data_IF_063171263197
#
_entry.id   IF_063171263197
#
_cell.length_a   1.000
_cell.length_b   1.000
_cell.length_c   1.000
_cell.angle_alpha   90.00
_cell.angle_beta   90.00
_cell.angle_gamma   90.00
#
_symmetry.space_group_name_H-M   'P 1'
#
loop_
_entity.id
_entity.type
_entity.pdbx_description
1 polymer ?
#
# COMPACT_ATOMS: atom_id res chain seq x y z
N UNK A 1 -0.67 24.41 -12.73
CA UNK A 1 -1.92 23.87 -12.32
C UNK A 1 -2.32 23.22 -13.47
N UNK A 2 -2.29 21.59 -13.58
CA UNK A 2 -2.78 20.95 -14.70
C UNK A 2 -4.32 20.64 -14.55
N UNK A 3 -5.24 19.85 -15.28
CA UNK A 3 -6.46 19.78 -15.43
C UNK A 3 -6.48 18.25 -16.17
N UNK A 4 -7.19 17.53 -15.75
CA UNK A 4 -7.33 15.82 -15.98
C UNK A 4 -8.97 15.45 -15.33
N UNK A 5 -9.37 14.29 -16.17
CA UNK A 5 -10.19 14.07 -15.96
C UNK A 5 -10.14 12.39 -16.14
N UNK A 6 -9.82 11.99 -15.22
CA UNK A 6 -9.79 10.58 -14.69
C UNK A 6 -11.24 9.83 -14.74
N UNK A 7 -11.53 8.94 -16.02
CA UNK A 7 -12.61 7.81 -15.73
C UNK A 7 -12.48 6.94 -14.80
N UNK A 8 -12.83 6.92 -13.66
CA UNK A 8 -12.61 6.25 -12.39
C UNK A 8 -14.12 6.07 -11.56
N UNK A 9 -13.95 5.19 -11.26
CA UNK A 9 -15.03 4.53 -9.53
C UNK A 9 -14.18 4.38 -8.13
N UNK A 10 -14.90 4.98 -6.88
CA UNK A 10 -14.62 4.35 -6.21
C UNK A 10 -15.54 3.23 -4.93
N UNK A 11 -15.07 2.16 -5.20
CA UNK A 11 -15.55 1.05 -4.33
C UNK A 11 -15.59 1.31 -2.54
N UNK A 12 -16.32 2.17 -1.99
CA UNK A 12 -16.55 2.16 -0.74
C UNK A 12 -17.57 1.17 0.44
N UNK A 13 -17.50 1.28 1.57
CA UNK A 13 -18.27 0.38 2.09
C UNK A 13 -18.81 0.97 3.37
N UNK A 14 -20.01 0.23 3.76
CA UNK A 14 -20.44 0.90 5.11
C UNK A 14 -19.63 0.87 6.29
N UNK A 15 -18.78 -0.11 6.35
CA UNK A 15 -17.43 -0.39 7.05
C UNK A 15 -16.64 -1.47 7.31
N UNK A 16 -16.31 -1.75 7.76
CA UNK A 16 -15.05 -2.97 7.42
C UNK A 16 -15.65 -4.48 7.21
N UNK A 17 -15.36 -5.37 6.42
CA UNK A 17 -16.26 -6.52 6.93
C UNK A 17 -17.16 -6.92 5.69
N UNK A 18 -17.72 -5.78 4.99
CA UNK A 18 -18.86 -5.48 4.21
C UNK A 18 -18.31 -6.08 2.46
N UNK A 19 -17.37 -6.15 2.35
CA UNK A 19 -16.76 -7.41 1.17
C UNK A 19 -16.10 -6.45 0.49
N UNK A 20 -15.52 -5.00 0.74
CA UNK A 20 -15.20 -4.27 -0.84
C UNK A 20 -14.25 -5.14 -1.61
N UNK A 21 -12.99 -5.59 -0.75
CA UNK A 21 -12.11 -6.35 -1.37
C UNK A 21 -12.33 -7.43 -2.30
N UNK A 22 -13.78 -7.83 -2.10
CA UNK A 22 -14.32 -8.70 -2.88
C UNK A 22 -14.62 -8.51 -4.28
N UNK A 23 -15.55 -7.32 -4.06
CA UNK A 23 -16.25 -6.89 -5.20
C UNK A 23 -15.40 -5.93 -5.82
N UNK A 24 -14.37 -5.33 -5.36
CA UNK A 24 -13.22 -4.64 -6.54
C UNK A 24 -12.61 -5.85 -7.07
N UNK A 25 -12.26 -6.82 -6.76
CA UNK A 25 -11.16 -8.18 -6.93
C UNK A 25 -12.25 -8.28 -8.45
N UNK A 26 -13.43 -8.41 -8.22
CA UNK A 26 -14.51 -8.83 -8.94
C UNK A 26 -14.65 -8.25 -10.24
N UNK A 27 -14.93 -6.82 -9.51
CA UNK A 27 -14.64 -5.74 -11.00
C UNK A 27 -13.68 -5.89 -11.93
N UNK A 28 -12.16 -5.73 -11.28
CA UNK A 28 -11.28 -5.86 -11.59
C UNK A 28 -10.96 -6.80 -12.69
N UNK A 29 -11.32 -8.39 -11.94
CA UNK A 29 -10.97 -9.53 -13.22
C UNK A 29 -12.25 -9.22 -13.90
N UNK A 30 -12.99 -8.85 -14.15
CA UNK A 30 -14.59 -9.07 -14.54
C UNK A 30 -14.29 -8.08 -16.28
N UNK A 31 -13.41 -6.88 -15.60
CA UNK A 31 -13.37 -5.76 -16.94
C UNK A 31 -11.88 -6.33 -17.64
N UNK A 32 -10.92 -6.79 -16.89
CA UNK A 32 -9.71 -7.40 -17.86
C UNK A 32 -10.49 -8.71 -18.80
N UNK A 33 -11.29 -9.80 -18.32
CA UNK A 33 -12.13 -10.94 -19.10
C UNK A 33 -12.81 -9.97 -20.31
N UNK A 34 -13.32 -8.98 -20.11
CA UNK A 34 -14.10 -8.29 -21.18
C UNK A 34 -13.32 -7.33 -21.92
N UNK A 35 -11.78 -7.79 -21.74
CA UNK A 35 -10.94 -6.88 -22.72
C UNK A 35 -10.23 -5.49 -22.25
N UNK A 36 -10.93 -5.04 -21.20
CA UNK A 36 -10.47 -3.67 -21.01
C UNK A 36 -9.41 -3.43 -19.90
N UNK A 37 -8.68 -2.49 -20.33
CA UNK A 37 -7.54 -1.78 -19.68
C UNK A 37 -7.92 -0.97 -18.11
N UNK A 38 -7.52 -1.65 -17.52
CA UNK A 38 -7.81 -1.12 -16.18
C UNK A 38 -6.66 -0.93 -15.15
N UNK A 39 -6.89 0.50 -14.29
CA UNK A 39 -6.25 0.36 -13.70
C UNK A 39 -6.89 0.61 -11.93
N UNK A 40 -5.91 -0.04 -10.96
CA UNK A 40 -6.34 0.19 -9.89
C UNK A 40 -5.63 0.67 -8.54
N UNK A 41 -6.27 1.06 -7.44
CA UNK A 41 -6.12 1.89 -6.29
C UNK A 41 -6.29 1.28 -5.33
N UNK A 42 -5.78 1.17 -4.25
CA UNK A 42 -5.93 1.61 -2.57
C UNK A 42 -5.51 2.47 -1.56
N UNK A 43 -7.16 3.02 -1.18
CA UNK A 43 -6.92 4.12 -0.15
C UNK A 43 -6.10 3.69 0.57
N UNK A 44 -5.49 4.43 1.34
CA UNK A 44 -4.60 4.53 2.76
C UNK A 44 -3.42 3.71 2.53
N UNK A 45 -2.47 3.18 3.52
CA UNK A 45 -0.98 3.05 3.55
C UNK A 45 -1.15 1.20 3.37
N UNK A 46 -2.17 0.90 2.88
CA UNK A 46 -2.26 -0.56 2.86
C UNK A 46 -1.11 -1.31 1.73
N UNK A 47 -0.37 -2.55 2.14
CA UNK A 47 0.41 -2.97 0.97
C UNK A 47 -0.11 -4.23 0.17
N UNK A 48 -1.05 -4.93 0.97
CA UNK A 48 -1.66 -6.46 0.34
C UNK A 48 -2.24 -6.38 -0.22
N UNK A 49 -3.39 -4.96 -0.30
CA UNK A 49 -4.22 -5.33 -1.41
C UNK A 49 -3.77 -4.52 -2.71
N UNK A 50 -3.08 -3.72 -3.10
CA UNK A 50 -2.14 -3.22 -4.03
C UNK A 50 -1.31 -4.15 -4.78
N UNK A 51 -0.65 -5.28 -3.82
CA UNK A 51 -0.01 -6.33 -3.95
C UNK A 51 -0.60 -7.25 -4.60
N UNK A 52 -2.28 -7.56 -4.40
CA UNK A 52 -2.83 -9.00 -4.64
C UNK A 52 -3.70 -7.64 -6.48
N UNK A 53 -3.95 -6.70 -6.56
CA UNK A 53 -3.90 -6.36 -7.62
C UNK A 53 -3.25 -6.72 -8.44
N UNK A 54 -2.06 -6.10 -8.40
CA UNK A 54 -0.60 -6.20 -9.34
C UNK A 54 -0.28 -8.07 -9.51
N UNK A 55 -0.13 -8.54 -8.45
CA UNK A 55 0.44 -9.99 -8.94
C UNK A 55 -0.80 -10.78 -9.42
N UNK A 56 -1.54 -10.99 -8.76
CA UNK A 56 -2.31 -11.83 -8.79
C UNK A 56 -3.80 -11.49 -9.89
N UNK A 57 -4.25 -10.53 -9.68
CA UNK A 57 -5.22 -9.85 -11.13
C UNK A 57 -4.71 -9.14 -12.21
N UNK A 58 -3.58 -8.53 -11.97
CA UNK A 58 -2.11 -8.37 -13.05
C UNK A 58 -2.51 -6.91 -13.63
N UNK A 59 -3.39 -6.53 -12.47
CA UNK A 59 -3.69 -4.99 -12.94
C UNK A 59 -2.50 -3.90 -12.38
N UNK A 60 -2.20 -2.60 -13.00
CA UNK A 60 -1.05 -2.14 -12.20
C UNK A 60 -1.95 -1.29 -11.02
N UNK A 61 -1.22 -1.54 -9.45
CA UNK A 61 -1.65 -0.94 -8.72
C UNK A 61 -1.12 0.23 -7.83
N UNK A 62 -1.44 1.00 -6.73
CA UNK A 62 -1.24 2.12 -6.08
C UNK A 62 -1.41 2.06 -4.86
N UNK A 63 -1.38 3.21 -4.16
CA UNK A 63 -1.85 3.52 -3.16
C UNK A 63 -2.12 5.45 -2.94
N UNK A 64 -3.36 5.45 -2.62
CA UNK A 64 -4.20 6.80 -2.65
C UNK A 64 -4.26 7.40 -1.21
N UNK A 65 -3.13 8.17 -1.12
CA UNK A 65 -2.90 8.60 1.10
C UNK A 65 -2.45 9.93 0.84
N UNK A 66 -3.52 10.70 1.19
CA UNK A 66 -2.78 12.24 1.23
C UNK A 66 -2.95 12.46 2.61
N UNK A 67 -2.39 11.68 3.38
CA UNK A 67 -1.41 11.87 4.40
C UNK A 67 0.06 11.44 4.40
N UNK A 68 0.38 10.81 3.68
CA UNK A 68 1.70 10.16 3.48
C UNK A 68 1.99 11.47 2.28
N UNK A 69 1.88 11.44 0.63
CA UNK A 69 1.82 12.28 -0.20
C UNK A 69 1.73 13.49 -0.42
N UNK A 70 0.85 14.16 1.02
CA UNK A 70 -0.03 15.31 0.83
C UNK A 70 -0.89 15.48 -0.28
N UNK A 71 -1.88 16.11 -0.35
CA UNK A 71 -3.14 16.39 -1.52
C UNK A 71 -2.69 16.22 -3.22
N UNK A 72 -1.72 16.90 -3.12
CA UNK A 72 -1.20 17.12 -4.72
C UNK A 72 -0.93 16.21 -4.87
N UNK A 73 0.26 15.61 -4.53
CA UNK A 73 1.28 14.60 -5.22
C UNK A 73 0.17 13.30 -4.95
N UNK A 74 -0.60 13.13 -4.10
CA UNK A 74 -1.83 12.16 -4.42
C UNK A 74 -2.99 12.35 -5.82
N UNK A 75 -2.92 13.34 -6.28
CA UNK A 75 -3.69 13.60 -7.09
C UNK A 75 -2.99 13.41 -8.18
N UNK A 76 -1.84 13.85 -7.59
CA UNK A 76 -0.80 13.73 -9.33
C UNK A 76 -0.48 12.34 -9.76
N UNK A 77 -0.49 11.10 -8.49
CA UNK A 77 0.04 9.79 -8.73
C UNK A 77 -1.45 8.95 -9.52
N UNK A 78 -2.56 9.84 -9.13
CA UNK A 78 -3.82 8.96 -9.29
C UNK A 78 -4.01 9.15 -10.99
N UNK A 79 -3.31 10.84 -11.70
CA UNK A 79 -3.68 11.11 -12.75
C UNK A 79 -2.31 10.41 -13.58
N UNK A 80 -1.22 10.11 -12.87
CA UNK A 80 -0.09 9.36 -13.77
C UNK A 80 0.08 8.29 -13.93
N UNK A 81 -1.42 7.01 -12.69
CA UNK A 81 -1.06 5.77 -12.43
C UNK A 81 -2.18 5.26 -13.16
N UNK A 82 -3.05 6.22 -13.50
CA UNK A 82 -4.13 6.05 -14.15
C UNK A 82 -3.60 5.73 -15.99
N UNK A 83 -2.88 6.72 -16.36
CA UNK A 83 -2.45 6.42 -17.57
C UNK A 83 -3.40 5.90 -18.85
N UNK A 84 -3.26 5.49 -19.39
CA UNK A 84 -4.11 4.93 -20.68
C UNK A 84 -5.25 3.76 -20.28
N UNK A 85 -5.60 3.61 -18.77
CA UNK A 85 -6.79 2.81 -18.27
C UNK A 85 -8.10 3.47 -18.87
N UNK A 86 -8.95 2.44 -19.55
CA UNK A 86 -10.37 2.63 -19.75
C UNK A 86 -10.81 3.31 -18.61
N UNK A 87 -10.95 2.69 -17.43
CA UNK A 87 -11.34 2.65 -16.09
C UNK A 87 -10.64 2.40 -14.78
N UNK A 88 -10.66 3.30 -14.10
CA UNK A 88 -10.08 3.46 -12.41
C UNK A 88 -10.28 3.06 -11.23
N UNK A 89 -10.28 1.92 -10.76
CA UNK A 89 -11.11 1.32 -9.79
C UNK A 89 -10.34 1.73 -8.16
N UNK A 90 -11.04 2.54 -7.45
CA UNK A 90 -10.56 2.65 -6.66
C UNK A 90 -10.68 1.87 -5.25
N UNK A 91 -10.23 1.08 -4.37
CA UNK A 91 -10.81 0.30 -3.38
C UNK A 91 -10.59 1.14 -2.34
N UNK A 92 -11.64 1.60 -1.07
CA UNK A 92 -12.10 1.96 -0.31
C UNK A 92 -11.27 1.15 1.15
N UNK A 93 -11.44 2.39 2.25
CA UNK A 93 -10.31 1.63 3.49
C UNK A 93 -11.39 2.01 4.42
N UNK A 94 -11.92 0.33 5.44
CA UNK A 94 -12.76 0.57 6.95
C UNK A 94 -13.79 0.77 6.03
N UNK A 95 -14.88 2.20 7.12
CA UNK A 95 -15.96 2.54 5.96
C UNK A 95 -16.18 3.72 5.56
N UNK A 96 -17.04 3.87 4.51
CA UNK A 96 -16.75 5.82 4.08
C UNK A 96 -16.05 6.84 4.22
N UNK A 97 -16.27 6.85 5.68
CA UNK A 97 -16.45 8.26 6.45
C UNK A 97 -15.29 7.74 7.61
N UNK A 98 -14.80 7.00 7.71
CA UNK A 98 -13.81 6.17 8.42
C UNK A 98 -12.14 6.77 8.05
N UNK A 99 -11.82 7.87 9.28
CA UNK A 99 -10.46 7.55 8.91
C UNK A 99 -9.85 8.42 10.28
N UNK A 100 -9.07 9.93 10.09
CA UNK A 100 -8.00 10.02 11.11
C UNK A 100 -8.81 10.88 12.08
N UNK A 101 -8.62 10.95 13.46
CA UNK A 101 -9.48 11.73 14.28
C UNK A 101 -11.25 11.64 13.86
N UNK A 102 -11.86 12.44 14.98
CA UNK A 102 -13.47 12.57 14.92
C UNK A 102 -14.32 12.73 13.60
N UNK A 103 -13.63 13.93 12.62
CA UNK A 103 -13.88 14.54 11.46
C UNK A 103 -13.85 13.24 10.19
N UNK A 104 -12.87 12.18 10.55
CA UNK A 104 -12.95 11.47 9.34
C UNK A 104 -11.56 12.00 8.25
N UNK A 105 -10.95 12.72 8.71
CA UNK A 105 -9.88 13.07 8.02
C UNK A 105 -8.75 12.32 7.16
N UNK A 106 -8.39 11.96 5.86
CA UNK A 106 -7.94 10.66 5.13
C UNK A 106 -8.77 9.59 4.54
N UNK A 107 -10.14 9.57 5.13
CA UNK A 107 -11.16 8.72 4.73
C UNK A 107 -11.20 8.44 3.21
N UNK A 108 -11.78 7.12 2.87
CA UNK A 108 -12.55 6.93 1.67
C UNK A 108 -12.96 8.15 1.04
N UNK A 109 -14.22 8.80 2.01
CA UNK A 109 -14.91 9.91 1.08
C UNK A 109 -13.41 11.37 1.18
N UNK A 110 -12.88 10.99 1.91
CA UNK A 110 -11.81 12.24 1.71
C UNK A 110 -10.92 12.15 -0.17
N UNK A 111 -10.22 10.58 -0.10
CA UNK A 111 -10.11 10.18 -1.66
C UNK A 111 -11.06 10.79 -2.82
N UNK A 112 -12.28 9.95 -2.38
CA UNK A 112 -13.48 10.55 -3.31
C UNK A 112 -13.42 11.73 -3.98
N UNK A 113 -13.38 12.60 -2.86
CA UNK A 113 -13.51 14.15 -3.14
C UNK A 113 -12.25 14.79 -3.63
N UNK A 114 -10.96 13.76 -3.54
CA UNK A 114 -10.17 14.92 -4.18
C UNK A 114 -9.58 13.99 -5.60
N UNK A 115 -10.17 13.07 -5.80
CA UNK A 115 -9.96 12.30 -7.20
C UNK A 115 -11.52 12.98 -8.33
N UNK A 116 -12.67 13.05 -7.95
CA UNK A 116 -13.48 13.57 -8.22
C UNK A 116 -14.60 12.28 -8.32
N UNK A 117 -13.96 10.88 -8.07
CA UNK A 117 -14.40 10.01 -8.66
C UNK A 117 -15.65 9.89 -8.23
N UNK A 118 -16.99 9.32 -8.68
CA UNK A 118 -17.97 8.84 -8.68
C UNK A 118 -17.78 7.49 -6.85
N UNK A 119 -18.75 7.48 -6.21
CA UNK A 119 -18.89 6.05 -5.36
C UNK A 119 -20.17 5.48 -5.47
N UNK A 120 -19.68 3.94 -5.13
CA UNK A 120 -20.28 2.73 -5.11
C UNK A 120 -20.38 2.69 -3.70
N UNK A 121 -21.32 2.12 -2.94
CA UNK A 121 -21.52 1.96 -1.84
C UNK A 121 -21.59 0.16 -1.56
N UNK A 122 -20.55 -0.09 -1.18
CA UNK A 122 -20.94 -1.59 -0.80
C UNK A 122 -21.53 -2.08 0.69
N UNK A 123 -22.54 -2.88 0.90
CA UNK A 123 -23.61 -2.77 1.42
C UNK A 123 -23.81 -4.36 2.12
N UNK A 124 -23.70 -4.80 3.09
CA UNK A 124 -23.91 -6.14 3.48
C UNK A 124 -25.40 -6.21 3.74
N UNK A 125 -26.59 -6.64 3.52
CA UNK A 125 -27.54 -6.75 3.64
C UNK A 125 -28.12 -7.77 4.64
N UNK A 126 -27.48 -8.18 5.50
CA UNK A 126 -27.93 -9.33 6.21
C UNK A 126 -28.62 -9.37 7.35
N UNK A 127 -29.63 -9.58 7.75
CA UNK A 127 -30.48 -9.50 8.77
C UNK A 127 -31.21 -7.97 8.65
N UNK A 128 -30.98 -7.68 7.47
CA UNK A 128 -32.10 -6.17 7.35
C UNK A 128 -32.95 -6.69 6.08
N UNK A 129 -34.55 -5.66 6.12
CA UNK A 129 -35.37 -6.05 5.42
C UNK A 129 -35.24 -4.71 4.76
N UNK A 130 -36.39 -3.20 5.15
CA UNK A 130 -36.56 -2.15 5.26
C UNK A 130 -35.09 -1.41 5.32
N UNK A 131 -34.85 -1.75 6.48
CA UNK A 131 -33.91 -1.14 7.17
C UNK A 131 -32.80 -0.76 6.81
N UNK A 132 -31.92 -1.61 5.45
CA UNK A 132 -31.05 -1.58 4.65
C UNK A 132 -31.00 -0.29 3.94
N UNK A 133 -32.47 0.44 3.40
CA UNK A 133 -32.64 1.81 2.68
C UNK A 133 -31.95 2.83 3.90
N UNK A 134 -32.83 2.65 5.02
CA UNK A 134 -32.38 3.54 6.01
C UNK A 134 -30.47 3.76 6.39
N UNK A 135 -30.28 2.63 6.42
CA UNK A 135 -28.76 2.91 6.60
C UNK A 135 -27.60 3.39 4.85
N UNK A 136 -28.29 2.91 3.91
CA UNK A 136 -27.90 3.81 2.96
C UNK A 136 -28.46 5.11 2.21
N UNK A 137 -29.16 5.57 3.00
CA UNK A 137 -30.05 7.02 3.23
C UNK A 137 -29.06 8.02 3.86
N UNK A 138 -29.00 7.42 5.10
CA UNK A 138 -27.92 7.61 6.10
C UNK A 138 -26.31 7.77 6.10
N UNK A 139 -25.89 6.69 4.75
CA UNK A 139 -24.52 7.31 4.34
C UNK A 139 -24.65 8.75 3.64
N UNK A 140 -25.93 8.40 2.27
CA UNK A 140 -25.89 9.34 1.47
C UNK A 140 -26.26 11.01 2.00
N UNK A 141 -26.98 11.47 2.95
CA UNK A 141 -27.67 12.55 3.81
C UNK A 141 -26.70 12.63 4.80
N UNK A 142 -25.47 12.25 4.83
CA UNK A 142 -24.69 12.51 6.47
C UNK A 142 -23.54 13.91 5.94
N UNK A 143 -23.10 13.59 5.54
CA UNK A 143 -22.20 14.58 4.78
C UNK A 143 -22.85 15.35 3.41
N UNK A 144 -23.51 16.28 2.91
CA UNK A 144 -23.10 16.98 1.47
C UNK A 144 -22.24 16.80 0.78
N UNK A 145 -22.44 16.52 -0.70
CA UNK A 145 -21.26 16.03 -1.59
C UNK A 145 -20.18 14.79 -1.47
N UNK A 146 -20.57 14.11 -0.67
CA UNK A 146 -19.99 12.77 -0.41
C UNK A 146 -19.63 12.13 -2.02
N UNK A 147 -20.62 12.68 -3.44
CA UNK A 147 -20.39 11.98 -4.40
C UNK A 147 -21.24 10.04 -4.51
N UNK A 148 -21.76 10.02 -3.64
CA UNK A 148 -22.59 8.57 -3.84
C UNK A 148 -23.11 8.40 -4.78
N UNK A 149 -23.53 7.81 -5.68
CA UNK A 149 -24.09 7.50 -6.57
C UNK A 149 -24.60 5.97 -7.03
N UNK A 150 -24.30 4.83 -6.11
CA UNK A 150 -24.78 3.61 -6.70
C UNK A 150 -24.70 3.21 -5.04
N UNK A 151 -24.90 1.50 -5.36
CA UNK A 151 -25.11 0.62 -3.93
C UNK A 151 -24.65 -0.56 -5.23
N UNK A 152 -24.15 -1.50 -4.66
CA UNK A 152 -23.75 -3.12 -4.74
C UNK A 152 -23.93 -3.55 -3.55
N UNK A 153 -24.81 -4.86 -3.71
CA UNK A 153 -25.22 -5.21 -1.95
C UNK A 153 -24.03 -6.77 -2.06
N UNK A 154 -24.11 -6.94 -1.19
CA UNK A 154 -22.86 -8.38 -0.95
C UNK A 154 -22.64 -8.70 0.26
N UNK A 155 -22.56 -10.03 0.90
CA UNK A 155 -23.65 -10.96 -0.12
C UNK A 155 -25.23 -10.84 -0.34
N UNK A 156 -25.34 -11.36 -1.22
CA UNK A 156 -26.87 -11.41 -1.16
C UNK A 156 -27.53 -12.30 -2.09
N UNK A 157 -28.51 -13.53 -1.71
CA UNK A 157 -29.07 -14.74 -2.85
C UNK A 157 -29.69 -13.74 -3.47
N UNK A 158 -29.94 -14.19 -4.62
CA UNK A 158 -30.30 -14.29 -5.93
C UNK A 158 -31.74 -14.06 -5.89
N UNK A 159 -32.37 -14.37 -5.07
CA UNK A 159 -34.19 -14.58 -5.21
C UNK A 159 -34.23 -13.00 -4.19
N UNK A 160 -33.51 -13.02 -3.59
CA UNK A 160 -34.39 -11.71 -3.14
C UNK A 160 -33.64 -10.43 -3.77
N UNK A 161 -32.77 -10.32 -4.92
CA UNK A 161 -32.60 -9.03 -5.46
C UNK A 161 -33.30 -8.29 -5.97
N UNK A 162 -34.05 -8.64 -6.70
CA UNK A 162 -35.59 -7.65 -6.89
C UNK A 162 -36.43 -6.66 -6.11
N UNK A 163 -36.68 -7.47 -4.70
CA UNK A 163 -37.29 -6.64 -3.81
C UNK A 163 -36.09 -5.89 -2.83
N UNK A 164 -34.71 -6.25 -2.92
CA UNK A 164 -34.14 -5.02 -2.43
C UNK A 164 -33.66 -3.90 -3.56
N UNK A 165 -33.28 -4.58 -4.64
CA UNK A 165 -33.74 -3.05 -5.84
C UNK A 165 -34.50 -2.21 -5.62
N UNK A 166 -35.89 -2.47 -5.59
CA UNK A 166 -36.84 -1.40 -5.90
C UNK A 166 -37.36 -1.05 -4.18
N UNK A 167 -37.04 -1.55 -2.93
CA UNK A 167 -37.01 -0.77 -1.80
C UNK A 167 -35.83 0.18 -1.80
N UNK A 168 -34.47 -0.17 -1.91
CA UNK A 168 -33.39 0.44 -2.41
C UNK A 168 -33.50 2.28 -3.20
N UNK A 169 -33.77 1.65 -4.36
CA UNK A 169 -34.08 3.11 -5.62
C UNK A 169 -35.47 3.58 -5.26
N UNK A 170 -36.26 2.58 -4.47
CA UNK A 170 -37.26 3.76 -4.86
C UNK A 170 -37.38 4.91 -3.23
N UNK A 171 -36.58 4.18 -1.68
CA UNK A 171 -36.64 5.21 -0.64
C UNK A 171 -35.11 5.95 -0.69
N UNK A 172 -33.87 5.52 -1.50
CA UNK A 172 -32.94 6.27 -1.21
C UNK A 172 -32.60 6.98 -2.79
N UNK A 173 -33.16 7.27 -4.00
CA UNK A 173 -32.82 7.15 -5.31
C UNK A 173 -31.66 7.19 -6.03
N UNK A 174 -30.92 5.94 -4.95
CA UNK A 174 -29.86 5.31 -5.71
C UNK A 174 -29.75 4.30 -6.15
N UNK A 175 -29.24 4.06 -7.43
CA UNK A 175 -29.08 3.27 -8.26
C UNK A 175 -28.75 1.99 -7.79
N UNK A 176 -28.79 0.76 -7.89
CA UNK A 176 -28.43 -0.53 -7.93
C UNK A 176 -27.50 -1.51 -8.85
N UNK A 177 -26.26 -1.32 -8.62
CA UNK A 177 -25.55 -1.54 -9.40
C UNK A 177 -25.47 -3.21 -9.49
N UNK A 178 -25.91 -3.40 -8.98
CA UNK A 178 -26.20 -5.46 -8.61
C UNK A 178 -25.68 -5.86 -7.56
N UNK A 179 -25.29 -6.93 -7.25
CA UNK A 179 -24.50 -8.13 -6.20
C UNK A 179 -24.15 -8.41 -6.14
N UNK A 180 -23.50 -9.75 -5.49
CA UNK A 180 -22.70 -10.51 -5.60
C UNK A 180 -23.35 -11.63 -4.78
N UNK A 181 -23.44 -12.52 -4.80
CA UNK A 181 -24.06 -14.28 -4.22
C UNK A 181 -23.18 -14.46 -3.13
N UNK A 182 -23.34 -15.34 -1.97
CA UNK A 182 -22.63 -15.65 -1.43
C UNK A 182 -21.65 -16.90 -2.01
N UNK A 183 -19.83 -16.61 -2.24
CA UNK A 183 -19.47 -17.44 -2.76
C UNK A 183 -18.40 -18.36 -1.92
N UNK A 184 -18.33 -19.24 -1.07
CA UNK A 184 -17.73 -19.92 -0.18
C UNK A 184 -16.47 -20.33 -1.23
N UNK A 185 -16.46 -21.07 -2.47
CA UNK A 185 -15.72 -21.55 -3.14
C UNK A 185 -14.62 -20.13 -3.54
N UNK A 186 -15.26 -18.95 -3.57
CA UNK A 186 -14.38 -18.05 -4.24
C UNK A 186 -13.95 -16.93 -3.09
N UNK A 187 -13.96 -17.30 -1.44
CA UNK A 187 -13.42 -16.61 -0.66
C UNK A 187 -12.41 -16.44 -0.79
N UNK A 188 -11.63 -15.37 -0.95
CA UNK A 188 -10.17 -14.80 -1.03
C UNK A 188 -10.15 -14.18 0.76
N UNK A 189 -9.13 -15.88 0.99
CA UNK A 189 -8.88 -15.99 2.70
C UNK A 189 -7.72 -14.80 3.24
N UNK A 190 -7.14 -14.73 3.94
CA UNK A 190 -5.98 -13.99 4.55
C UNK A 190 -5.17 -14.16 3.67
N UNK A 191 -4.36 -13.02 3.20
CA UNK A 191 -3.93 -12.68 2.16
C UNK A 191 -2.13 -12.05 2.74
N UNK A 192 -1.67 -13.26 2.85
CA UNK A 192 -0.41 -13.07 3.10
C UNK A 192 0.51 -13.32 1.99
N UNK A 193 -0.11 -12.37 1.23
CA UNK A 193 1.00 -12.80 -0.56
C UNK A 193 2.51 -13.14 -0.41
N UNK A 194 3.13 -12.21 0.77
CA UNK A 194 4.78 -13.15 0.92
C UNK A 194 4.82 -14.49 0.92
N UNK A 195 3.68 -15.59 1.53
CA UNK A 195 3.41 -16.53 1.63
C UNK A 195 2.96 -17.22 0.45
N UNK A 196 2.50 -17.50 -0.48
CA UNK A 196 1.95 -17.81 -1.84
C UNK A 196 2.80 -18.42 -2.39
N UNK A 197 2.38 -20.01 -2.39
CA UNK A 197 3.05 -20.97 -3.15
C UNK A 197 2.22 -20.93 -5.07
N UNK A 198 3.19 -21.59 -5.76
CA UNK A 198 2.15 -21.94 -6.95
C UNK A 198 1.18 -22.47 -6.60
N UNK A 199 0.96 -23.04 -6.16
CA UNK A 199 -0.54 -23.92 -6.03
C UNK A 199 -1.45 -23.23 -6.05
N UNK A 200 -0.97 -21.98 -4.59
CA UNK A 200 -1.97 -21.20 -3.54
C UNK A 200 -2.10 -19.99 -4.86
N UNK A 201 -1.08 -19.88 -6.14
CA UNK A 201 -1.68 -19.05 -6.90
C UNK A 201 -2.45 -19.37 -8.21
N UNK A 202 -2.28 -20.93 -8.50
CA UNK A 202 -3.40 -21.52 -9.28
C UNK A 202 -4.66 -21.47 -8.67
N UNK A 203 -5.00 -21.62 -7.42
CA UNK A 203 -6.03 -21.67 -6.59
C UNK A 203 -6.56 -20.77 -6.53
N UNK A 204 -5.99 -19.45 -6.65
CA UNK A 204 -6.65 -17.95 -6.15
C UNK A 204 -6.97 -17.74 -7.83
N UNK A 205 -6.52 -18.25 -8.96
CA UNK A 205 -6.96 -17.94 -9.77
C UNK A 205 -8.20 -17.80 -10.40
N UNK A 206 -8.15 -19.76 -10.01
CA UNK A 206 -9.40 -20.01 -9.94
C UNK A 206 -10.63 -19.37 -9.48
N UNK A 207 -10.58 -19.02 -8.12
CA UNK A 207 -10.77 -18.37 -7.82
C UNK A 207 -11.57 -16.79 -8.35
N UNK A 208 -10.49 -16.01 -8.75
CA UNK A 208 -11.11 -14.92 -9.25
C UNK A 208 -11.56 -15.30 -10.45
N UNK A 209 -11.49 -16.06 -11.25
CA UNK A 209 -12.32 -16.45 -12.72
C UNK A 209 -13.78 -16.80 -12.20
N UNK A 210 -14.26 -17.68 -11.10
CA UNK A 210 -15.40 -17.28 -10.60
C UNK A 210 -15.99 -16.23 -9.67
N UNK A 211 -15.49 -15.75 -9.30
CA UNK A 211 -15.82 -14.45 -8.79
C UNK A 211 -15.81 -13.30 -9.92
N UNK A 212 -15.14 -13.42 -11.24
CA UNK A 212 -15.61 -12.78 -12.27
C UNK A 212 -16.33 -12.89 -13.09
N UNK A 213 -16.83 -14.61 -13.29
CA UNK A 213 -17.92 -15.20 -13.96
C UNK A 213 -19.28 -14.29 -13.40
N UNK A 214 -19.42 -14.17 -11.85
CA UNK A 214 -20.31 -14.29 -10.98
C UNK A 214 -20.34 -12.44 -10.77
N UNK A 215 -20.03 -11.99 -10.99
CA UNK A 215 -19.50 -9.95 -11.38
C UNK A 215 -20.02 -10.16 -13.26
N UNK A 216 -19.82 -10.23 -13.59
CA UNK A 216 -20.83 -10.34 -14.75
C UNK A 216 -21.36 -11.10 -14.88
N UNK A 217 -22.33 -11.58 -14.41
CA UNK A 217 -23.59 -12.61 -14.22
C UNK A 217 -24.86 -11.50 -13.75
N UNK A 218 -24.30 -10.95 -12.37
CA UNK A 218 -24.61 -9.99 -11.25
C UNK A 218 -25.08 -8.74 -11.19
N UNK A 219 -23.50 -8.04 -11.68
CA UNK A 219 -23.25 -6.32 -11.29
C UNK A 219 -23.34 -6.16 -13.06
N UNK A 220 -23.68 -4.85 -12.98
CA UNK A 220 -24.11 -3.97 -14.09
C UNK A 220 -22.69 -3.39 -14.40
N UNK A 221 -21.92 -3.44 -15.01
CA UNK A 221 -20.38 -3.30 -15.54
C UNK A 221 -20.42 -2.51 -16.07
N UNK A 222 -21.63 -2.02 -17.61
CA UNK A 222 -21.63 -1.13 -18.26
C UNK A 222 -22.17 0.08 -17.63
N UNK A 223 -22.82 0.02 -16.94
CA UNK A 223 -23.66 1.14 -15.92
C UNK A 223 -22.50 1.55 -14.95
N UNK A 224 -21.30 0.56 -14.50
CA UNK A 224 -20.07 1.20 -14.10
C UNK A 224 -19.41 2.23 -14.33
N UNK A 225 -18.93 1.53 -16.02
CA UNK A 225 -18.27 2.48 -17.33
C UNK A 225 -18.86 3.60 -17.33
N UNK A 226 -20.38 3.38 -17.44
CA UNK A 226 -21.22 4.65 -17.91
C UNK A 226 -20.64 5.49 -16.60
N UNK A 227 -20.73 5.12 -15.23
CA UNK A 227 -20.65 6.10 -14.12
C UNK A 227 -19.46 6.74 -13.61
N UNK A 228 -18.24 6.19 -14.72
CA UNK A 228 -16.80 6.54 -14.83
C UNK A 228 -16.91 7.52 -15.45
N UNK A 229 -17.40 7.42 -16.47
CA UNK A 229 -17.47 8.94 -17.23
C UNK A 229 -17.71 10.28 -16.34
N UNK A 230 -19.09 9.84 -15.19
CA UNK A 230 -19.37 11.13 -14.65
C UNK A 230 -18.13 12.15 -13.52
N UNK A 231 -16.70 11.06 -13.24
CA UNK A 231 -15.88 11.43 -12.84
C UNK A 231 -15.84 13.08 -12.86
N UNK A 232 -15.61 14.06 -11.59
CA UNK A 232 -15.11 15.65 -12.17
C UNK A 232 -13.84 15.95 -12.35
N UNK A 233 -13.39 17.10 -13.04
CA UNK A 233 -12.21 17.51 -13.01
C UNK A 233 -10.95 17.22 -11.94
N UNK A 234 -9.83 17.05 -12.11
CA UNK A 234 -9.11 16.73 -10.98
C UNK A 234 -7.55 18.40 -11.51
N UNK A 235 -7.72 18.77 -10.69
CA UNK A 235 -6.97 20.14 -10.55
C UNK A 235 -5.62 19.58 -9.86
N UNK A 236 -4.68 19.39 -10.23
CA UNK A 236 -2.87 19.67 -9.42
C UNK A 236 -1.50 20.07 -10.25
N UNK A 237 -1.02 19.85 -9.61
CA UNK A 237 0.44 20.68 -10.19
C UNK A 237 1.30 18.91 -10.28
N UNK A 238 2.14 19.55 -11.40
CA UNK A 238 3.01 18.00 -11.63
C UNK A 238 4.00 18.51 -10.97
N UNK A 239 4.26 16.77 -10.26
CA UNK A 239 5.61 16.93 -9.35
C UNK A 239 6.60 17.05 -10.18
N UNK A 240 7.81 17.62 -10.44
CA UNK A 240 8.78 17.53 -11.16
C UNK A 240 10.08 16.97 -10.82
N UNK A 241 10.19 15.94 -11.67
CA UNK A 241 11.44 14.99 -11.28
C UNK A 241 12.52 15.47 -11.90
N UNK A 242 13.61 15.56 -12.09
CA UNK A 242 14.58 15.53 -12.74
C UNK A 242 15.73 14.49 -12.23
N UNK A 243 16.21 13.82 -13.91
CA UNK A 243 16.80 12.66 -14.05
C UNK A 243 18.39 13.18 -13.74
N UNK A 244 19.04 12.91 -12.53
CA UNK A 244 20.40 14.15 -12.68
C UNK A 244 21.50 12.38 -11.71
N UNK A 245 20.76 11.37 -11.59
CA UNK A 245 21.74 10.58 -11.19
C UNK A 245 21.81 9.41 -11.99
N UNK A 246 21.76 8.75 -13.12
CA UNK A 246 21.89 8.60 -14.33
C UNK A 246 22.95 7.47 -13.70
N UNK A 247 23.38 5.95 -14.37
CA UNK A 247 24.07 4.85 -13.79
C UNK A 247 24.20 4.41 -12.58
N UNK A 248 23.67 4.99 -11.54
CA UNK A 248 23.58 4.55 -10.22
C UNK A 248 22.67 2.90 -10.42
N UNK A 249 22.85 1.66 -9.35
CA UNK A 249 22.52 0.78 -9.45
C UNK A 249 22.15 0.90 -8.03
N UNK A 250 21.01 0.57 -7.71
CA UNK A 250 20.51 0.30 -5.86
C UNK A 250 20.23 -1.17 -5.99
N UNK A 251 20.56 -2.05 -5.06
CA UNK A 251 20.10 -3.53 -5.01
C UNK A 251 19.16 -3.16 -3.79
N UNK A 252 17.94 -3.60 -4.51
CA UNK A 252 16.55 -3.88 -4.17
C UNK A 252 15.89 -5.60 -3.07
N UNK A 253 16.09 -5.43 -2.20
CA UNK A 253 15.82 -6.33 -1.26
C UNK A 253 14.23 -7.14 -2.13
N UNK A 254 14.02 -7.90 -2.69
CA UNK A 254 12.61 -8.67 -2.59
C UNK A 254 12.52 -9.64 -3.17
N UNK A 255 11.61 -10.49 -1.85
CA UNK A 255 11.25 -11.93 -2.06
C UNK A 255 9.49 -12.11 -0.91
N UNK A 256 9.84 -13.63 -0.50
CA UNK A 256 8.10 -13.32 0.14
C UNK A 256 9.13 -12.78 1.84
N UNK A 257 10.08 -12.75 2.23
CA UNK A 257 9.89 -11.93 3.21
C UNK A 257 10.53 -10.66 3.44
N UNK A 258 10.75 -9.59 1.92
CA UNK A 258 10.93 -8.31 1.62
C UNK A 258 9.98 -8.42 0.87
N UNK A 259 8.74 -7.94 0.68
CA UNK A 259 7.63 -7.39 -0.33
C UNK A 259 6.93 -6.25 -0.07
N UNK A 260 7.01 -5.46 0.90
CA UNK A 260 6.35 -4.17 1.28
C UNK A 260 7.16 -3.33 0.90
N UNK A 261 6.33 -2.79 0.00
CA UNK A 261 6.96 -1.32 -0.89
C UNK A 261 5.85 -0.63 -1.48
N UNK A 262 6.31 0.60 -1.34
CA UNK A 262 5.02 1.63 -2.38
C UNK A 262 5.84 1.51 -3.45
N UNK A 263 5.41 1.01 -4.44
CA UNK A 263 5.60 0.89 -5.77
C UNK A 263 5.86 2.17 -6.38
N UNK A 264 5.33 3.62 -5.88
CA UNK A 264 5.68 4.93 -6.72
C UNK A 264 6.73 5.40 -6.00
N UNK A 265 7.11 5.15 -4.45
CA UNK A 265 8.66 5.22 -3.81
C UNK A 265 9.42 4.74 -4.90
N UNK A 266 9.64 3.72 -5.37
CA UNK A 266 10.34 2.28 -5.87
C UNK A 266 10.59 3.51 -7.03
N UNK A 267 9.56 3.35 -8.15
CA UNK A 267 9.31 4.22 -9.10
C UNK A 267 10.01 6.34 -9.00
N UNK A 268 10.20 6.61 -8.06
CA UNK A 268 10.74 7.69 -8.27
C UNK A 268 12.46 7.27 -8.12
N UNK A 269 12.76 6.79 -7.32
CA UNK A 269 14.06 6.07 -7.85
C UNK A 269 14.70 6.14 -8.91
N UNK A 270 13.97 5.06 -9.98
CA UNK A 270 14.11 5.29 -11.27
C UNK A 270 14.01 6.33 -11.93
N UNK A 271 12.67 7.35 -11.47
CA UNK A 271 12.68 8.44 -12.28
C UNK A 271 13.92 9.61 -12.28
N UNK A 272 15.05 9.52 -10.85
CA UNK A 272 15.74 10.37 -10.60
C UNK A 272 17.15 9.75 -11.03
N UNK A 273 16.72 8.36 -11.98
CA UNK A 273 17.62 7.90 -12.87
C UNK A 273 18.72 6.78 -12.40
N UNK A 274 18.48 6.30 -11.01
CA UNK A 274 18.96 5.12 -10.80
C UNK A 274 18.01 3.41 -11.54
N UNK A 275 19.19 2.86 -11.53
CA UNK A 275 18.45 1.16 -12.21
C UNK A 275 18.37 0.57 -10.58
N UNK A 276 17.35 -0.07 -10.62
CA UNK A 276 16.95 -0.89 -9.52
C UNK A 276 17.47 -2.00 -9.95
N UNK A 277 17.86 -2.91 -9.35
CA UNK A 277 18.43 -4.63 -9.27
C UNK A 277 17.52 -5.08 -8.03
N UNK A 278 17.05 -6.15 -8.23
CA UNK A 278 16.34 -7.04 -7.53
C UNK A 278 17.31 -8.00 -6.87
N UNK A 279 17.00 -8.83 -5.48
CA UNK A 279 17.51 -9.65 -5.03
C UNK A 279 17.04 -10.15 -4.08
N UNK A 280 17.06 -11.25 -3.74
CA UNK A 280 16.83 -12.16 -2.74
C UNK A 280 17.21 -12.88 -1.64
N UNK A 281 17.03 -12.06 -0.30
CA UNK A 281 17.61 -12.70 0.67
C UNK A 281 17.33 -14.05 1.29
N UNK A 282 16.04 -15.11 0.63
CA UNK A 282 15.88 -16.28 0.95
C UNK A 282 16.67 -16.88 -0.06
N UNK A 283 17.00 -16.95 -1.22
CA UNK A 283 17.74 -17.62 -2.40
C UNK A 283 18.93 -16.81 -2.85
N UNK A 284 19.01 -16.41 -3.00
CA UNK A 284 20.45 -15.61 -3.12
C UNK A 284 21.78 -15.67 -2.43
N UNK A 285 22.49 -16.01 -2.93
CA UNK A 285 24.04 -15.96 -1.93
C UNK A 285 24.59 -14.55 -1.33
N UNK A 286 24.03 -13.49 -1.87
CA UNK A 286 24.81 -12.34 -1.68
C UNK A 286 23.81 -11.41 -2.66
N UNK A 287 24.21 -9.65 -1.96
CA UNK A 287 23.75 -8.97 -2.72
C UNK A 287 24.36 -9.07 -3.96
N UNK A 288 23.76 -8.28 -5.17
CA UNK A 288 24.24 -7.96 -6.39
C UNK A 288 25.53 -7.16 -6.78
N UNK A 289 26.31 -7.35 -7.77
CA UNK A 289 27.88 -6.76 -7.89
C UNK A 289 27.53 -5.47 -8.32
N UNK A 290 28.75 -4.53 -7.96
CA UNK A 290 28.77 -2.97 -8.89
C UNK A 290 27.42 -2.47 -8.28
N UNK A 291 26.91 -2.59 -7.46
CA UNK A 291 25.41 -1.77 -6.52
C UNK A 291 26.49 -0.21 -5.73
N UNK A 292 25.08 0.65 -5.73
CA UNK A 292 26.14 2.09 -4.83
C UNK A 292 24.90 2.26 -4.24
N UNK A 293 24.15 1.43 -3.73
CA UNK A 293 22.91 1.54 -2.42
C UNK A 293 22.33 0.26 -2.38
N UNK A 294 21.45 0.01 -1.13
CA UNK A 294 21.37 -1.42 -0.56
C UNK A 294 19.68 -0.39 -0.14
N UNK A 295 18.19 -0.87 -1.02
CA UNK A 295 16.91 -0.88 -0.13
C UNK A 295 16.40 -2.09 0.45
N UNK A 296 16.35 -2.12 2.04
CA UNK A 296 15.44 -2.89 2.08
C UNK A 296 13.95 -3.37 3.23
N UNK A 297 13.15 -3.25 2.28
CA UNK A 297 11.50 -3.15 2.72
C UNK A 297 11.35 -3.78 3.54
N UNK A 298 9.88 -3.69 3.95
CA UNK A 298 9.30 -4.54 4.98
C UNK A 298 8.58 -5.73 4.26
N UNK A 299 7.75 -6.45 5.06
CA UNK A 299 7.54 -7.80 4.69
C UNK A 299 7.52 -8.76 6.23
N UNK A 300 8.04 -9.90 5.78
CA UNK A 300 7.93 -11.27 7.21
C UNK A 300 8.89 -11.63 7.41
N UNK A 301 10.09 -10.73 8.01
CA UNK A 301 10.94 -11.93 8.15
C UNK A 301 11.32 -13.05 9.21
N UNK A 302 10.14 -12.86 9.89
CA UNK A 302 10.02 -13.47 11.41
C UNK A 302 9.88 -15.14 10.96
N UNK A 303 8.73 -15.07 9.64
CA UNK A 303 8.22 -16.13 9.00
C UNK A 303 9.13 -17.13 8.50
N UNK A 304 10.14 -16.11 8.20
CA UNK A 304 11.35 -17.06 7.48
C UNK A 304 12.59 -17.04 7.93
N UNK A 305 12.89 -16.93 9.26
CA UNK A 305 13.71 -16.45 10.15
C UNK A 305 14.77 -17.84 10.11
N UNK A 306 14.21 -19.09 9.64
CA UNK A 306 14.83 -20.44 9.76
C UNK A 306 15.96 -20.30 8.31
N UNK A 307 15.13 -19.87 7.38
CA UNK A 307 15.73 -19.77 6.09
C UNK A 307 16.91 -18.61 5.55
N UNK A 308 16.51 -17.21 6.32
CA UNK A 308 17.45 -16.40 6.53
C UNK A 308 18.35 -16.54 6.92
N UNK A 309 18.22 -16.95 8.65
CA UNK A 309 19.36 -17.52 8.89
C UNK A 309 20.46 -18.62 8.70
N UNK A 310 20.20 -19.30 7.68
CA UNK A 310 21.06 -20.28 7.01
C UNK A 310 21.30 -19.71 5.80
N UNK A 311 21.76 -18.31 5.71
CA UNK A 311 22.21 -17.78 4.30
C UNK A 311 23.16 -17.17 4.63
N UNK A 312 24.13 -17.57 5.50
CA UNK A 312 25.17 -16.90 6.37
C UNK A 312 26.24 -16.33 4.82
N UNK A 313 26.01 -16.45 4.03
CA UNK A 313 26.57 -15.91 2.78
C UNK A 313 26.26 -14.04 2.29
N UNK A 314 24.73 -14.45 2.57
CA UNK A 314 23.77 -12.73 2.03
C UNK A 314 23.87 -12.30 3.88
N UNK A 315 24.31 -12.67 4.62
CA UNK A 315 24.27 -12.28 5.77
C UNK A 315 25.43 -11.45 6.06
N UNK A 316 26.86 -11.93 5.76
CA UNK A 316 27.66 -11.75 5.74
C UNK A 316 28.37 -10.89 4.58
N UNK A 317 27.48 -10.90 3.37
CA UNK A 317 27.67 -9.83 2.32
C UNK A 317 26.76 -8.22 2.46
N UNK A 318 25.50 -8.19 3.30
CA UNK A 318 25.01 -7.14 3.66
C UNK A 318 25.90 -6.12 4.84
N UNK A 319 26.24 -7.23 5.77
CA UNK A 319 27.05 -7.08 6.88
C UNK A 319 28.09 -6.41 6.49
N UNK A 320 28.81 -6.55 5.80
CA UNK A 320 30.09 -6.34 5.01
C UNK A 320 30.29 -4.83 4.04
N UNK A 321 28.76 -4.65 3.07
CA UNK A 321 28.23 -3.64 2.78
C UNK A 321 28.07 -2.35 3.89
N UNK A 322 27.35 -2.30 5.09
CA UNK A 322 27.68 -1.72 5.54
C UNK A 322 28.77 -1.42 6.00
N UNK A 323 29.68 -2.44 6.52
CA UNK A 323 31.43 -2.13 7.35
C UNK A 323 31.65 -0.76 5.86
N UNK A 324 31.93 -1.32 4.70
CA UNK A 324 31.95 -0.52 3.51
C UNK A 324 31.81 1.15 3.50
N UNK A 325 30.17 1.24 4.59
CA UNK A 325 29.65 2.59 4.16
C UNK A 325 28.86 2.88 3.09
N UNK A 326 28.24 1.57 2.64
CA UNK A 326 27.45 1.64 1.72
C UNK A 326 26.09 2.22 2.07
N UNK A 327 25.29 3.35 1.48
CA UNK A 327 24.12 3.69 1.85
C UNK A 327 22.76 3.11 1.92
N UNK A 328 22.35 2.71 2.99
CA UNK A 328 21.61 1.54 3.38
C UNK A 328 19.91 2.58 3.92
N UNK A 329 18.69 1.94 3.09
CA UNK A 329 17.61 2.14 3.78
C UNK A 329 16.79 1.09 3.78
N UNK A 330 16.68 0.90 5.17
CA UNK A 330 15.90 -0.16 5.35
C UNK A 330 14.68 -0.27 6.58
N UNK A 331 13.35 -0.44 6.31
CA UNK A 331 11.70 -0.15 6.78
C UNK A 331 11.26 -1.47 7.88
N UNK A 332 10.77 -1.57 8.99
CA UNK A 332 10.21 -2.26 9.33
C UNK A 332 10.91 -3.86 8.82
N UNK A 333 10.54 -4.82 8.30
CA UNK A 333 11.06 -6.27 7.95
C UNK A 333 13.08 -5.94 7.82
N UNK A 334 13.14 -4.85 6.55
CA UNK A 334 14.57 -4.38 6.67
C UNK A 334 15.26 -4.58 7.76
N UNK A 335 14.43 -3.77 8.54
CA UNK A 335 15.11 -2.78 9.91
C UNK A 335 15.61 -4.37 10.54
N UNK A 336 14.39 -5.02 11.04
CA UNK A 336 14.61 -6.45 11.87
C UNK A 336 15.79 -7.20 11.45
N UNK A 337 15.65 -7.15 9.96
CA UNK A 337 16.79 -8.20 9.36
C UNK A 337 18.04 -7.56 9.74
N UNK A 338 18.52 -6.43 9.85
CA UNK A 338 20.06 -5.32 9.71
C UNK A 338 20.13 -5.93 11.53
N UNK A 339 19.25 -6.12 12.14
CA UNK A 339 19.80 -6.52 13.72
C UNK A 339 20.35 -7.23 13.82
N UNK A 340 20.44 -8.25 15.07
CA UNK A 340 21.85 -9.10 15.51
C UNK A 340 20.93 -10.71 15.49
N UNK A 341 19.12 -10.46 16.09
CA UNK A 341 18.65 -11.84 15.96
C UNK A 341 16.93 -11.33 16.00
N UNK A 342 15.73 -12.40 15.12
CA UNK A 342 14.80 -12.26 15.16
C UNK A 342 14.14 -13.48 15.99
N UNK A 343 13.49 -12.96 17.28
CA UNK A 343 12.22 -14.17 17.38
C UNK A 343 10.97 -14.13 16.91
N UNK A 344 10.62 -15.14 17.23
CA UNK A 344 9.10 -15.17 15.94
C UNK A 344 7.94 -15.44 16.92
N UNK A 345 7.01 -16.15 16.66
CA UNK A 345 5.62 -16.23 17.52
C UNK A 345 5.60 -17.24 18.40
N UNK A 346 6.52 -18.17 18.11
CA UNK A 346 7.20 -19.52 18.83
C UNK A 346 7.71 -19.51 19.81
N UNK A 347 8.38 -18.16 20.22
CA UNK A 347 10.15 -18.17 20.74
C UNK A 347 11.88 -18.75 20.17
N UNK A 348 11.19 -19.35 18.93
CA UNK A 348 12.63 -19.39 18.11
C UNK A 348 13.26 -17.75 17.79
N UNK A 349 14.60 -18.07 17.98
CA UNK A 349 15.80 -17.26 17.85
C UNK A 349 16.52 -17.37 16.80
N UNK A 350 16.63 -16.30 15.92
CA UNK A 350 17.38 -16.80 14.29
C UNK A 350 18.21 -15.57 14.42
N UNK A 351 19.50 -15.85 14.24
CA UNK A 351 20.66 -15.13 14.08
C UNK A 351 20.50 -14.09 12.79
N UNK A 352 20.42 -13.06 12.64
CA UNK A 352 20.17 -11.89 11.15
C UNK A 352 21.58 -11.61 11.07
N UNK A 353 21.53 -10.22 10.18
CA UNK A 353 22.85 -9.68 9.72
C UNK A 353 24.04 -9.37 10.48
N UNK A 354 22.92 -8.42 11.99
CA UNK A 354 24.14 -8.15 13.09
C UNK A 354 25.01 -6.91 12.52
N UNK A 355 24.41 -6.12 11.81
CA UNK A 355 25.18 -4.62 11.45
C UNK A 355 24.66 -3.26 12.51
N UNK A 356 23.16 -3.69 12.57
CA UNK A 356 23.08 -2.89 13.69
C UNK A 356 22.27 -3.62 15.01
N UNK A 357 23.16 -3.09 16.10
CA UNK A 357 22.67 -3.54 17.80
C UNK A 357 20.96 -3.75 17.99
N UNK A 358 21.08 -4.90 18.76
CA UNK A 358 19.37 -4.98 18.87
C UNK A 358 18.81 -6.53 18.50
N UNK A 359 17.87 -6.72 18.44
CA UNK A 359 17.12 -7.96 18.81
C UNK A 359 15.76 -7.97 18.35
N UNK A 360 15.10 -7.91 17.55
CA UNK A 360 13.60 -7.95 17.64
C UNK A 360 13.01 -8.79 17.60
N UNK A 361 11.34 -8.99 18.30
CA UNK A 361 10.90 -9.76 18.75
C UNK A 361 9.39 -9.84 18.41
N UNK A 362 8.74 -11.07 18.18
CA UNK A 362 7.10 -10.86 17.82
C UNK A 362 6.21 -10.64 18.62
N UNK A 363 5.40 -10.02 19.58
CA UNK A 363 4.45 -9.96 20.17
C UNK A 363 2.91 -10.16 20.10
N UNK A 364 1.80 -10.71 20.81
CA UNK A 364 0.71 -11.07 20.30
C UNK A 364 -0.51 -10.14 20.24
N UNK A 365 0.08 -8.66 20.67
CA UNK A 365 -0.68 -7.79 20.44
C UNK A 365 0.56 -6.68 19.13
N UNK A 366 -0.37 -5.97 18.78
CA UNK A 366 0.04 -4.27 18.32
C UNK A 366 1.36 -3.94 18.84
N UNK A 367 1.79 -3.79 18.51
CA UNK A 367 3.13 -2.86 19.20
C UNK A 367 3.18 -1.18 18.37
N UNK A 368 3.01 -1.37 17.39
CA UNK A 368 2.47 -0.05 16.95
C UNK A 368 1.44 0.67 15.60
N UNK A 369 0.53 1.40 15.84
CA UNK A 369 -0.41 1.14 14.69
C UNK A 369 -0.94 2.71 14.05
N UNK A 370 -0.75 2.84 13.09
CA UNK A 370 -1.29 4.10 12.10
C UNK A 370 -0.40 5.38 11.75
N UNK A 371 -1.19 6.78 11.69
CA UNK A 371 -0.29 7.29 10.77
C UNK A 371 0.55 7.85 11.89
N UNK A 372 2.09 9.08 11.54
CA UNK A 372 2.72 9.71 12.37
C UNK A 372 3.94 10.36 11.17
N UNK A 373 3.76 11.35 11.91
CA UNK A 373 4.79 12.75 11.60
C UNK A 373 6.38 12.42 11.73
N UNK A 374 7.22 11.99 11.15
CA UNK A 374 8.78 11.83 11.91
C UNK A 374 9.13 13.25 11.52
N UNK A 375 10.36 13.17 12.20
CA UNK A 375 11.23 14.56 12.54
C UNK A 375 12.73 14.01 12.75
N UNK A 376 13.66 14.19 11.64
CA UNK A 376 14.93 14.23 12.18
C UNK A 376 15.48 15.33 12.99
N UNK A 377 16.49 14.14 14.50
CA UNK A 377 17.57 15.56 15.38
C UNK A 377 18.45 15.67 14.84
N UNK A 378 19.13 15.26 13.48
CA UNK A 378 20.40 15.84 12.88
C UNK A 378 20.78 15.25 11.67
N UNK A 379 21.39 15.74 10.60
CA UNK A 379 21.77 15.53 9.51
C UNK A 379 21.85 14.00 8.87
N UNK A 380 21.33 13.27 8.08
CA UNK A 380 21.50 12.23 7.87
C UNK A 380 21.40 11.74 6.61
N UNK A 381 21.20 10.23 6.42
CA UNK A 381 21.14 9.62 4.88
C UNK A 381 20.52 10.32 4.15
N UNK A 382 19.19 10.76 4.53
CA UNK A 382 17.64 10.90 3.97
C UNK A 382 17.60 12.64 4.00
N UNK A 383 18.04 13.27 5.11
CA UNK A 383 17.68 14.24 5.29
C UNK A 383 18.35 15.24 5.73
N UNK A 384 18.35 16.62 6.40
CA UNK A 384 19.14 17.73 7.42
C UNK A 384 17.94 17.21 8.52
N UNK A 385 18.78 18.05 9.29
CA UNK A 385 18.16 18.11 10.75
C UNK A 385 16.79 19.28 10.99
N UNK A 386 15.61 18.35 11.30
CA UNK A 386 14.50 19.32 11.57
C UNK A 386 13.43 19.31 10.12
N UNK A 387 14.26 18.56 9.09
CA UNK A 387 12.95 18.24 7.95
C UNK A 387 11.94 16.59 8.66
N UNK A 388 10.69 16.86 7.92
CA UNK A 388 9.99 16.37 8.43
C UNK A 388 9.13 15.31 7.23
N UNK A 389 8.55 14.06 7.35
CA UNK A 389 7.94 13.17 6.26
C UNK A 389 7.24 12.35 7.23
N UNK A 390 5.94 12.41 6.67
CA UNK A 390 4.88 11.49 7.08
C UNK A 390 5.04 10.14 6.62
N UNK A 391 4.75 8.95 7.77
CA UNK A 391 4.82 7.60 7.74
C UNK A 391 3.99 7.04 8.29
N UNK A 392 3.59 5.59 8.17
CA UNK A 392 2.81 4.76 8.85
C UNK A 392 3.75 3.31 9.78
N UNK A 393 3.30 3.48 10.66
CA UNK A 393 3.41 1.79 11.53
C UNK A 393 2.09 1.10 11.72
N UNK A 394 2.93 0.02 11.16
CA UNK A 394 1.83 -1.35 11.20
C UNK A 394 2.39 -2.72 11.43
N UNK A 395 2.75 -2.64 13.18
CA UNK A 395 4.00 -4.03 13.11
C UNK A 395 3.36 -4.94 14.61
N UNK A 396 3.33 -5.88 14.52
CA UNK A 396 3.10 -6.82 15.78
C UNK A 396 4.69 -7.23 16.56
N UNK A 397 5.43 -6.70 16.33
CA UNK A 397 6.73 -6.80 16.03
C UNK A 397 7.77 -5.76 16.70
N UNK A 398 8.55 -6.02 18.01
CA UNK A 398 9.17 -4.64 18.43
C UNK A 398 10.92 -4.92 18.81
N UNK A 399 11.26 -4.38 19.25
CA UNK A 399 12.84 -4.41 19.45
C UNK A 399 13.49 -3.76 20.60
N UNK A 400 14.17 -4.50 21.19
CA UNK A 400 14.99 -4.02 22.78
C UNK A 400 15.92 -2.23 22.41
N UNK A 401 15.76 -1.95 20.79
CA UNK A 401 16.53 -0.89 20.06
C UNK A 401 15.86 -0.69 19.03
N UNK A 402 14.67 0.49 19.69
CA UNK A 402 14.66 1.04 18.50
C UNK A 402 15.08 2.24 17.54
N UNK A 403 16.39 2.69 18.02
CA UNK A 403 16.92 3.97 17.56
C UNK A 403 16.57 5.06 18.29
N UNK A 404 16.96 6.28 17.70
CA UNK A 404 16.59 7.84 18.20
C UNK A 404 16.92 8.79 17.57
N UNK A 405 17.51 8.65 16.46
CA UNK A 405 17.72 9.49 15.06
C UNK A 405 16.69 10.64 14.94
N UNK A 406 15.43 9.52 14.95
CA UNK A 406 14.10 10.83 14.53
C UNK A 406 13.75 10.41 15.61
N UNK A 407 12.14 11.15 16.00
CA UNK A 407 11.14 11.21 16.50
C UNK A 407 9.70 11.37 15.98
N UNK A 408 8.66 10.19 16.15
CA UNK A 408 7.57 9.73 15.93
C UNK A 408 6.81 11.21 16.91
N UNK A 409 5.70 11.41 16.06
CA UNK A 409 4.34 12.46 16.55
C UNK A 409 3.32 11.73 16.36
N UNK A 410 2.66 11.58 16.66
CA UNK A 410 1.04 11.20 16.23
C UNK A 410 0.45 12.38 15.70
N UNK A 411 -0.41 12.18 14.67
CA UNK A 411 -1.20 13.38 14.38
C UNK A 411 -2.51 14.28 15.74
N UNK A 412 -3.26 13.21 16.21
CA UNK A 412 -3.15 13.94 17.04
C UNK A 412 -2.75 15.16 18.68
N UNK A 413 -1.38 14.56 18.35
CA UNK A 413 -0.12 15.32 18.72
C UNK A 413 0.18 14.79 20.41
N UNK A 414 -0.59 13.94 20.83
CA UNK A 414 -0.20 13.63 21.99
C UNK A 414 0.44 12.50 22.59
N UNK A 415 0.90 11.63 22.00
CA UNK A 415 1.76 10.68 21.70
C UNK A 415 3.02 11.01 21.23
N UNK A 416 4.38 10.86 21.33
CA UNK A 416 5.68 11.45 20.74
C UNK A 416 6.91 9.98 21.27
N UNK A 417 7.60 9.22 20.48
CA UNK A 417 8.49 8.51 20.90
C UNK A 417 10.10 8.99 20.05
N UNK A 418 10.79 8.66 20.22
CA UNK A 418 12.23 8.33 19.40
C UNK A 418 12.20 6.77 18.98
N UNK A 419 12.67 7.11 17.57
CA UNK A 419 12.70 5.72 16.58
C UNK A 419 14.01 5.96 15.74
N UNK A 420 14.10 5.28 14.81
CA UNK A 420 14.77 5.12 13.85
C UNK A 420 16.69 5.16 14.10
N UNK A 421 17.29 4.40 13.42
CA UNK A 421 18.75 4.53 13.62
C UNK A 421 19.20 4.82 11.89
N UNK A 422 19.53 6.79 12.36
CA UNK A 422 20.46 7.20 10.99
C UNK A 422 21.75 8.12 11.45
N UNK A 423 22.46 7.82 10.42
CA UNK A 423 23.77 8.35 10.44
C UNK A 423 23.98 9.09 8.57
N UNK A 424 24.97 9.22 8.25
CA UNK A 424 25.25 9.59 7.12
C UNK A 424 24.99 8.54 5.76
N UNK A 425 25.13 6.99 6.43
CA UNK A 425 25.16 6.12 5.31
C UNK A 425 23.63 5.03 5.60
N UNK A 426 23.49 5.18 7.09
CA UNK A 426 21.93 4.04 6.83
C UNK A 426 20.91 5.18 7.17
N UNK A 427 19.77 4.73 7.45
CA UNK A 427 17.95 4.98 7.81
C UNK A 427 17.44 4.08 7.54
N UNK A 428 17.85 3.03 9.04
CA UNK A 428 17.29 1.87 9.54
C UNK A 428 15.63 1.91 11.22
N UNK A 429 14.64 1.81 10.67
CA UNK A 429 13.78 2.05 11.47
C UNK A 429 11.96 0.59 11.22
N UNK A 430 10.65 1.23 12.14
CA UNK A 430 10.28 0.32 12.15
C UNK A 430 8.99 1.09 10.93
N UNK A 431 9.19 2.56 10.89
CA UNK A 431 8.40 3.48 9.89
C UNK A 431 8.47 3.17 8.87
N UNK A 432 6.99 3.15 7.52
CA UNK A 432 7.13 3.06 6.44
C UNK A 432 6.96 4.48 5.72
N UNK A 433 7.56 5.04 4.98
CA UNK A 433 8.53 6.58 4.63
C UNK A 433 7.07 5.99 2.85
N UNK A 434 6.68 7.60 2.38
CA UNK A 434 6.35 7.26 0.91
C UNK A 434 6.77 8.23 0.42
N UNK A 435 7.89 8.19 -0.15
CA UNK A 435 8.80 9.30 -0.99
C UNK A 435 7.86 10.32 -1.57
N UNK A 436 6.95 10.56 -2.49
CA UNK A 436 6.23 11.31 -2.87
C UNK A 436 5.68 12.48 -1.26
N UNK A 437 5.87 12.14 -0.24
CA UNK A 437 6.10 12.76 1.16
C UNK A 437 7.33 13.70 0.69
N UNK A 438 8.39 13.68 0.50
CA UNK A 438 9.26 14.34 0.49
C UNK A 438 10.14 14.02 -0.16
N UNK A 439 9.56 14.17 -1.99
CA UNK A 439 10.68 13.81 -2.92
C UNK A 439 12.68 14.17 -2.44
N UNK A 440 12.54 14.83 -1.76
CA UNK A 440 13.64 15.49 -1.37
C UNK A 440 14.73 14.08 -0.59
N UNK A 441 14.13 13.20 0.14
CA UNK A 441 14.65 12.35 0.54
C UNK A 441 15.10 11.07 -0.42
N UNK A 442 14.24 11.11 -1.01
CA UNK A 442 14.86 9.91 -2.28
C UNK A 442 16.21 10.32 -2.92
N UNK A 443 16.29 11.84 -3.11
CA UNK A 443 17.48 12.76 -4.04
C UNK A 443 18.49 12.52 -2.84
N UNK A 444 18.37 12.84 -1.58
CA UNK A 444 19.42 12.81 -0.51
C UNK A 444 20.19 11.50 -0.62
N UNK A 445 18.95 10.33 -0.66
CA UNK A 445 19.45 9.11 -0.57
C UNK A 445 20.18 8.56 -1.64
N UNK A 446 19.73 9.33 -3.01
CA UNK A 446 20.81 8.92 -4.34
C UNK A 446 22.05 9.93 -4.39
N UNK A 447 22.09 10.81 -4.30
CA UNK A 447 22.91 11.89 -3.86
C UNK A 447 24.35 11.26 -3.29
N UNK A 448 23.51 10.43 -1.84
CA UNK A 448 24.76 9.69 -1.32
C UNK A 448 25.20 8.45 -1.67
N UNK A 449 24.25 7.57 -2.66
CA UNK A 449 24.95 6.26 -3.35
C UNK A 449 26.04 7.30 -4.59
N UNK A 450 26.05 8.36 -5.16
CA UNK A 450 26.19 8.59 -6.21
C UNK A 450 28.28 8.92 -5.36
N UNK A 451 27.93 9.38 -4.08
CA UNK A 451 29.44 9.94 -3.40
C UNK A 451 30.03 8.33 -3.27
N UNK A 452 29.18 7.65 -2.77
CA UNK A 452 29.50 6.29 -2.51
C UNK A 452 30.82 5.41 -3.63
N UNK A 453 29.86 5.73 -5.18
CA UNK A 453 30.22 5.21 -5.94
C UNK A 453 31.58 5.70 -6.32
N UNK A 454 31.42 7.38 -6.13
CA UNK A 454 32.34 8.00 -6.65
C UNK A 454 33.51 7.83 -5.75
N UNK A 455 33.86 7.16 -4.79
CA UNK A 455 35.08 6.81 -3.36
C UNK A 455 35.29 5.74 -4.21
N UNK A 456 34.68 4.55 -4.65
CA UNK A 456 35.14 3.31 -5.22
C UNK A 456 36.12 3.81 -5.92
N UNK A 457 35.62 4.35 -6.96
CA UNK A 457 36.28 4.36 -8.53
C UNK A 457 37.82 5.07 -8.74
N UNK A 458 38.26 6.09 -6.99
CA UNK A 458 38.96 6.85 -6.85
C UNK A 458 39.84 5.99 -5.93
N UNK A 459 40.93 5.11 -6.12
CA UNK A 459 42.16 4.44 -5.86
C UNK A 459 42.87 5.14 -4.28
#
# INVERSE_FOLDING_TARGET
MEKDRIKGIVIAGTGSGCGKTTVTCGILKAFQVMGKETAAFKCGPDYIDPMFHSEIIGTGSGNLDAFLCGENSMKYLYVKNSGKAEISVIEGVMGFYDGLGSEGGYSTYSTARHTGAPVVLVVNPKGMALSVAAVIKGFRDFIPDNNIKGVILNPLAPSLYQMYRSIIEEKTGLRVYGFLPELKEAAIGCRHLGLITSAEIEDMQQKLELLACNTRKYVDLEGLLELAEEAEEICYEPVEIDDKHDGLRIAVARDRAFCFYYRDSLELLERLGAELVHFSPLSDGRIPEAVDGLVLGGGYPELYGSELSKNASMLSSIKAAVGEQMPVYAECGGFMYLQETITDMRKNTFTMVGALKGNSFMQDRLSRFGYITLTAKADNLLCRKGECINAHEFHYSDSDKNGGSFYALKPDGRRRWDCIFADETMVAGYPHMHFYGNTGFAESFLQKCSEFKTRKIKP
#
